data_IF_104985092159
#
_entry.id   IF_104985092159
#
_cell.length_a   1.000
_cell.length_b   1.000
_cell.length_c   1.000
_cell.angle_alpha   90.00
_cell.angle_beta   90.00
_cell.angle_gamma   90.00
#
_symmetry.space_group_name_H-M   'P 1'
#
loop_
_entity.id
_entity.type
_entity.pdbx_description
1 polymer ?
#
# COMPACT_ATOMS: atom_id res chain seq x y z
N UNK A 1 -8.85 16.73 3.24
CA UNK A 1 -8.31 15.71 3.70
C UNK A 1 -7.04 15.62 5.26
N UNK A 2 -8.29 15.14 6.41
CA UNK A 2 -7.22 15.14 7.01
C UNK A 2 -5.57 14.32 7.18
N UNK A 3 -4.12 14.63 7.13
CA UNK A 3 -3.15 13.83 7.08
C UNK A 3 -3.38 12.69 7.94
N UNK A 4 -3.43 11.32 7.74
CA UNK A 4 -2.98 10.31 9.09
C UNK A 4 -2.05 11.25 10.27
N UNK A 5 -2.49 11.41 11.07
CA UNK A 5 -1.39 11.65 12.23
C UNK A 5 -1.66 10.42 13.13
N UNK A 6 -1.08 9.20 12.88
CA UNK A 6 -1.53 8.16 13.23
C UNK A 6 0.14 7.16 13.77
N UNK A 7 -0.04 6.76 15.14
CA UNK A 7 1.81 5.41 15.01
C UNK A 7 1.36 4.57 14.06
N UNK A 8 2.18 3.98 13.46
CA UNK A 8 2.76 3.22 12.19
C UNK A 8 2.79 2.11 13.31
N UNK A 9 1.87 0.66 13.03
CA UNK A 9 0.97 0.75 11.97
C UNK A 9 -0.13 1.36 11.53
N UNK A 10 -0.85 1.96 10.74
CA UNK A 10 -2.31 2.61 10.88
C UNK A 10 -3.32 1.29 10.71
N UNK A 11 -3.90 1.00 11.92
CA UNK A 11 -4.43 -0.58 12.15
C UNK A 11 -5.98 0.27 11.88
N UNK A 12 -6.88 -0.76 11.00
CA UNK A 12 -8.45 -0.73 10.90
C UNK A 12 -8.83 -1.69 11.24
N UNK A 13 -10.01 -1.78 12.38
CA UNK A 13 -10.53 -2.84 12.54
C UNK A 13 -12.06 -3.08 11.72
N UNK A 14 -12.27 -4.27 10.80
CA UNK A 14 -12.93 -4.74 10.03
C UNK A 14 -14.04 -5.61 10.84
N UNK A 15 -15.07 -6.01 10.70
CA UNK A 15 -16.64 -7.14 10.75
C UNK A 15 -15.63 -7.80 11.39
N UNK A 16 -15.10 -8.66 10.50
CA UNK A 16 -14.50 -9.95 11.16
C UNK A 16 -12.81 -10.41 11.40
N UNK A 17 -12.49 -9.21 11.22
CA UNK A 17 -10.76 -8.94 11.24
C UNK A 17 -10.03 -7.82 11.07
N UNK A 18 -8.50 -7.22 11.37
CA UNK A 18 -8.38 -6.26 11.58
C UNK A 18 -6.93 -6.38 10.65
N UNK A 19 -6.24 -5.43 9.68
CA UNK A 19 -5.67 -5.02 9.13
C UNK A 19 -4.64 -3.64 9.22
N UNK A 20 -2.99 -4.01 9.00
CA UNK A 20 -2.48 -3.07 9.69
C UNK A 20 -2.12 -2.52 8.16
N UNK A 21 -1.67 -1.28 7.97
CA UNK A 21 -1.13 -0.48 6.58
C UNK A 21 0.28 -0.10 7.06
N UNK A 22 1.46 -0.49 6.60
CA UNK A 22 2.50 0.42 6.87
C UNK A 22 2.74 1.29 5.79
N UNK A 23 3.81 2.18 6.15
CA UNK A 23 4.13 3.53 5.69
C UNK A 23 5.52 3.73 5.47
N UNK A 24 5.91 4.55 4.66
CA UNK A 24 7.16 5.21 4.79
C UNK A 24 6.72 6.55 4.64
N UNK A 25 7.94 8.16 4.89
CA UNK A 25 7.27 8.96 4.57
C UNK A 25 8.52 9.79 3.77
N UNK A 26 8.29 10.80 3.12
CA UNK A 26 9.08 11.29 2.02
C UNK A 26 9.11 12.86 2.85
N UNK A 27 10.35 13.51 3.08
CA UNK A 27 10.42 14.78 2.91
C UNK A 27 11.03 15.51 2.28
N UNK A 28 10.90 16.63 1.52
CA UNK A 28 11.54 17.77 1.17
C UNK A 28 12.41 18.48 1.70
N UNK A 29 13.75 18.51 1.68
CA UNK A 29 14.68 19.55 2.61
C UNK A 29 14.92 20.39 1.95
N UNK A 30 14.89 20.45 0.42
CA UNK A 30 15.10 21.27 -0.79
C UNK A 30 14.62 22.50 -1.01
N UNK A 31 14.85 23.48 -1.47
CA UNK A 31 14.11 25.38 -1.68
C UNK A 31 12.64 24.79 -2.45
N UNK A 32 12.90 23.97 -3.90
CA UNK A 32 11.68 23.88 -4.53
C UNK A 32 10.96 22.91 -4.29
N UNK A 33 9.82 23.13 -4.89
CA UNK A 33 8.54 21.83 -4.58
C UNK A 33 9.13 20.50 -5.89
N UNK A 34 8.88 19.32 -5.42
CA UNK A 34 9.43 18.45 -6.38
C UNK A 34 7.82 17.57 -6.93
N UNK A 35 8.19 18.22 -8.15
CA UNK A 35 6.99 18.32 -9.14
C UNK A 35 6.35 16.43 -9.77
N UNK A 36 5.41 16.03 -9.81
CA UNK A 36 4.90 14.82 -10.28
C UNK A 36 5.60 13.96 -9.84
N UNK A 37 5.98 13.74 -8.56
CA UNK A 37 6.49 12.72 -7.63
C UNK A 37 5.74 11.30 -7.91
N UNK A 38 6.17 10.38 -8.40
CA UNK A 38 5.86 8.61 -8.68
C UNK A 38 6.76 7.68 -7.81
N UNK A 39 6.38 7.03 -6.83
CA UNK A 39 7.12 6.14 -6.60
C UNK A 39 6.84 4.19 -6.93
N UNK A 40 7.81 3.65 -7.28
CA UNK A 40 8.64 2.18 -8.00
C UNK A 40 9.21 1.72 -6.44
N UNK A 41 8.39 0.59 -6.42
CA UNK A 41 9.07 -0.14 -5.52
C UNK A 41 8.84 -1.47 -5.77
N UNK A 42 10.26 -1.99 -5.91
CA UNK A 42 11.06 -3.51 -5.95
C UNK A 42 11.34 -4.47 -4.91
N UNK A 43 10.31 -5.33 -4.78
CA UNK A 43 11.04 -6.29 -3.73
C UNK A 43 11.99 -7.83 -4.05
N UNK A 44 12.38 -7.72 -3.26
CA UNK A 44 13.61 -9.24 -3.76
C UNK A 44 13.76 -10.18 -2.37
N UNK A 45 14.15 -11.03 -2.71
CA UNK A 45 14.36 -12.33 -1.30
C UNK A 45 15.44 -11.16 -1.06
N UNK A 46 15.79 -11.70 0.29
CA UNK A 46 17.00 -10.84 1.16
C UNK A 46 18.40 -11.87 0.94
N UNK A 47 17.92 -13.16 0.84
CA UNK A 47 19.27 -14.16 0.66
C UNK A 47 19.69 -14.14 -0.67
N UNK A 48 18.80 -14.17 -1.48
CA UNK A 48 19.24 -14.21 -3.17
C UNK A 48 19.26 -13.04 -4.14
N UNK A 49 18.70 -11.74 -3.44
CA UNK A 49 18.09 -10.58 -4.08
C UNK A 49 17.92 -10.55 -5.44
N UNK A 50 17.14 -12.03 -5.50
CA UNK A 50 16.10 -12.38 -6.59
C UNK A 50 14.62 -11.37 -6.50
N UNK A 51 14.46 -10.89 -7.61
CA UNK A 51 13.46 -9.67 -7.94
C UNK A 51 11.61 -10.78 -7.68
N UNK A 52 11.01 -10.43 -6.94
CA UNK A 52 9.81 -10.83 -6.69
C UNK A 52 8.65 -10.35 -7.48
N UNK A 53 8.49 -9.05 -7.40
CA UNK A 53 7.66 -8.78 -8.08
C UNK A 53 8.08 -6.92 -7.84
N UNK A 54 7.42 -6.06 -8.39
CA UNK A 54 7.68 -4.82 -8.71
C UNK A 54 5.93 -4.16 -8.21
N UNK A 55 5.74 -3.15 -7.76
CA UNK A 55 4.28 -1.95 -7.67
C UNK A 55 4.68 -0.66 -7.40
N UNK A 56 3.86 -0.23 -8.07
CA UNK A 56 3.67 1.53 -7.77
C UNK A 56 3.28 1.93 -6.25
N UNK A 57 4.02 2.93 -5.67
CA UNK A 57 3.18 2.94 -4.66
C UNK A 57 2.35 3.76 -4.69
N UNK A 58 1.41 4.14 -3.53
CA UNK A 58 0.53 4.74 -3.15
C UNK A 58 1.01 6.01 -2.20
N UNK A 59 0.74 7.13 -2.87
CA UNK A 59 0.40 8.11 -1.48
C UNK A 59 -0.98 8.22 -0.97
N UNK A 60 -0.96 8.51 0.84
CA UNK A 60 -1.62 8.83 1.60
C UNK A 60 -2.35 9.95 1.25
N UNK A 61 -3.91 9.77 1.54
CA UNK A 61 -5.20 11.00 1.17
C UNK A 61 -5.82 10.63 2.26
N UNK A 62 -5.77 9.70 3.14
CA UNK A 62 -7.08 9.62 3.81
C UNK A 62 -7.03 8.22 4.04
N UNK A 63 -8.10 7.80 5.04
CA UNK A 63 -8.33 6.26 5.58
C UNK A 63 -8.54 5.35 3.83
N UNK A 64 -7.81 4.16 3.88
CA UNK A 64 -8.19 3.07 2.79
C UNK A 64 -9.26 2.58 3.03
N UNK A 65 -10.18 2.87 1.95
CA UNK A 65 -11.59 2.50 1.82
C UNK A 65 -12.12 1.27 1.39
N UNK A 66 -12.52 0.63 1.83
CA UNK A 66 -13.32 -0.77 1.04
C UNK A 66 -15.06 -0.16 0.87
N UNK A 67 -15.19 -0.29 -0.22
CA UNK A 67 -16.48 0.25 -1.11
C UNK A 67 -17.61 -0.89 -1.01
N UNK A 68 -18.89 -1.25 -0.38
CA UNK A 68 -19.29 -2.35 -0.03
C UNK A 68 -20.45 -2.00 -0.98
N UNK A 69 -21.41 -2.79 -1.79
CA UNK A 69 -22.73 -1.93 -2.25
C UNK A 69 -23.16 -3.42 -2.77
N UNK A 70 -24.69 -3.34 -2.96
CA UNK A 70 -25.12 -4.61 -3.60
C UNK A 70 -24.87 -5.11 -4.33
N UNK A 71 -24.79 -6.15 -4.50
CA UNK A 71 -24.19 -6.91 -5.82
C UNK A 71 -24.81 -7.91 -6.47
N UNK A 72 -25.61 -7.68 -7.78
CA UNK A 72 -26.59 -8.80 -8.30
C UNK A 72 -26.08 -10.53 -7.89
N UNK A 73 -26.45 -11.59 -7.68
CA UNK A 73 -26.27 -12.72 -7.94
C UNK A 73 -26.66 -13.38 -8.59
N UNK A 74 -28.26 -13.53 -8.73
CA UNK A 74 -29.02 -13.97 -9.48
C UNK A 74 -30.45 -13.23 -9.89
N UNK A 75 -31.15 -13.17 -10.75
CA UNK A 75 -32.61 -12.91 -11.63
C UNK A 75 -33.41 -14.47 -11.53
N UNK A 76 -34.31 -14.43 -10.52
CA UNK A 76 -35.00 -15.28 -10.52
C UNK A 76 -36.31 -14.91 -11.48
N UNK A 77 -37.23 -16.12 -12.01
CA UNK A 77 -37.30 -16.06 -13.14
C UNK A 77 -39.26 -14.93 -12.86
N UNK A 78 -39.24 -15.02 -12.05
CA UNK A 78 -40.17 -13.80 -12.05
C UNK A 78 -39.54 -12.18 -11.93
N UNK A 79 -38.43 -12.52 -12.35
CA UNK A 79 -37.55 -11.15 -12.55
C UNK A 79 -37.04 -10.46 -11.01
N UNK A 80 -37.31 -11.16 -10.26
CA UNK A 80 -36.97 -10.44 -9.34
C UNK A 80 -35.03 -10.61 -8.87
N UNK A 81 -34.51 -9.54 -8.43
CA UNK A 81 -32.92 -9.56 -8.62
C UNK A 81 -32.33 -10.33 -6.72
N UNK A 82 -31.77 -11.20 -6.74
CA UNK A 82 -31.09 -11.37 -5.09
C UNK A 82 -29.57 -11.05 -5.23
N UNK A 83 -29.57 -9.88 -4.40
CA UNK A 83 -28.27 -9.30 -4.48
C UNK A 83 -27.57 -9.75 -3.26
N UNK A 84 -25.96 -9.29 -3.06
CA UNK A 84 -25.68 -9.78 -1.88
C UNK A 84 -24.43 -8.16 -1.52
N UNK A 85 -24.26 -7.74 -0.70
CA UNK A 85 -23.54 -7.01 -0.08
C UNK A 85 -22.10 -7.86 -0.52
N UNK A 86 -21.52 -7.12 -1.36
CA UNK A 86 -19.79 -7.42 -1.25
C UNK A 86 -19.01 -6.15 -1.57
N UNK A 87 -17.93 -6.47 -1.38
CA UNK A 87 -16.48 -4.94 -1.54
C UNK A 87 -16.56 -5.49 -3.13
N UNK A 88 -16.70 -4.16 -3.95
CA UNK A 88 -16.80 -3.62 -4.73
C UNK A 88 -15.68 -3.11 -5.39
N UNK A 89 -15.01 -3.21 -6.67
CA UNK A 89 -13.87 -2.72 -6.96
C UNK A 89 -14.52 -1.41 -7.85
N UNK A 90 -13.23 -0.12 -6.96
CA UNK A 90 -13.63 0.79 -7.77
C UNK A 90 -11.88 1.96 -8.63
N UNK A 91 -12.47 1.97 -9.44
CA UNK A 91 -10.78 2.17 -10.26
C UNK A 91 -10.85 3.90 -10.02
N UNK A 92 -12.30 4.43 -9.83
CA UNK A 92 -11.92 5.63 -9.21
C UNK A 92 -10.37 6.08 -7.77
N UNK A 93 -10.28 5.32 -7.43
CA UNK A 93 -9.40 5.61 -6.25
C UNK A 93 -8.03 5.68 -6.83
N UNK A 94 -7.77 5.18 -8.27
CA UNK A 94 -6.32 4.77 -8.82
C UNK A 94 -5.54 6.16 -9.26
N UNK A 95 -6.29 7.03 -10.09
CA UNK A 95 -5.60 8.14 -10.51
C UNK A 95 -5.03 9.20 -9.51
N UNK A 96 -5.61 9.39 -8.48
CA UNK A 96 -5.38 10.48 -7.41
C UNK A 96 -4.13 9.78 -6.83
N UNK A 97 -4.01 8.76 -6.68
CA UNK A 97 -2.70 8.51 -5.19
C UNK A 97 -1.47 7.96 -5.80
N UNK A 98 -1.21 8.23 -7.08
CA UNK A 98 0.07 7.28 -7.61
C UNK A 98 1.07 8.59 -7.95
N UNK A 99 0.58 9.94 -8.29
CA UNK A 99 1.44 11.03 -8.16
C UNK A 99 1.30 12.01 -7.58
N UNK A 100 2.21 12.97 -6.98
CA UNK A 100 2.20 14.36 -5.91
C UNK A 100 3.18 15.19 -6.26
N UNK A 101 2.61 16.12 -5.85
CA UNK A 101 3.98 17.57 -5.50
C UNK A 101 4.60 17.47 -4.44
N UNK A 102 5.83 17.36 -4.14
CA UNK A 102 5.92 17.71 -2.41
C UNK A 102 6.76 18.82 -1.97
N UNK A 103 6.14 19.92 -1.42
CA UNK A 103 6.38 20.80 -1.12
C UNK A 103 7.84 21.28 -0.21
N UNK A 104 8.48 22.01 -0.05
CA UNK A 104 9.83 22.15 1.03
C UNK A 104 8.92 23.16 2.12
N UNK A 105 9.40 22.56 3.43
CA UNK A 105 8.60 23.19 4.15
C UNK A 105 7.23 22.71 5.24
N UNK A 106 6.65 21.57 4.56
CA UNK A 106 5.76 20.64 4.95
C UNK A 106 6.51 19.86 5.69
N UNK A 107 4.98 19.29 6.01
CA UNK A 107 4.97 18.16 6.48
C UNK A 107 5.08 16.71 5.88
N UNK A 108 6.00 15.76 5.97
CA UNK A 108 6.56 14.63 5.15
C UNK A 108 5.16 13.77 4.70
N UNK A 109 5.45 13.27 3.48
CA UNK A 109 4.19 12.99 2.73
C UNK A 109 4.21 11.44 2.90
N UNK A 110 3.31 10.78 3.58
CA UNK A 110 3.38 9.73 3.26
C UNK A 110 2.69 8.47 2.56
N UNK A 111 3.37 7.59 2.18
CA UNK A 111 2.96 6.10 1.06
C UNK A 111 2.80 5.05 2.00
N UNK A 112 1.80 4.33 1.52
CA UNK A 112 1.98 2.71 1.72
C UNK A 112 2.76 1.61 1.10
N UNK A 113 3.51 0.94 1.67
CA UNK A 113 4.21 0.11 1.29
C UNK A 113 3.77 -1.37 1.44
N UNK A 114 3.12 -1.88 2.74
CA UNK A 114 2.68 -3.22 2.55
C UNK A 114 1.27 -3.06 3.91
N UNK A 115 0.61 -4.71 3.61
CA UNK A 115 -0.51 -4.49 4.27
C UNK A 115 -0.46 -6.24 4.95
N UNK A 116 -0.94 -5.89 6.13
CA UNK A 116 -0.93 -7.32 7.58
C UNK A 116 -2.09 -7.22 7.55
N UNK A 117 -2.99 -8.73 7.93
CA UNK A 117 -3.92 -9.00 8.44
C UNK A 117 -3.76 -10.00 9.75
N UNK A 118 -4.87 -9.53 10.45
CA UNK A 118 -4.30 -10.56 11.98
C UNK A 118 -4.46 -11.82 11.85
N UNK A 119 -4.01 -12.58 12.94
CA UNK A 119 -4.17 -13.79 11.81
C UNK A 119 -3.35 -14.80 10.99
N UNK A 120 -3.33 -13.92 9.74
CA UNK A 120 -1.93 -14.28 9.03
C UNK A 120 -0.61 -14.00 8.83
N UNK A 121 0.29 -15.31 8.36
CA UNK A 121 1.55 -15.42 7.98
C UNK A 121 2.09 -14.83 7.39
N UNK A 122 0.83 -14.53 5.87
CA UNK A 122 1.74 -13.48 5.55
C UNK A 122 1.80 -12.26 5.18
N UNK A 123 2.04 -10.86 4.45
CA UNK A 123 1.51 -10.03 4.22
C UNK A 123 1.68 -9.53 3.25
N UNK A 124 0.89 -8.41 2.53
CA UNK A 124 0.94 -7.45 0.82
C UNK A 124 1.69 -6.66 0.66
N UNK A 125 2.29 -6.18 -0.61
CA UNK A 125 3.11 -5.48 -1.05
C UNK A 125 1.57 -4.01 -1.22
N UNK A 126 1.42 -3.07 -1.38
CA UNK A 126 0.21 -1.85 -1.30
C UNK A 126 0.85 -1.14 -2.39
N UNK A 127 -0.34 -1.48 -2.82
CA UNK A 127 -0.62 0.05 -3.78
C UNK A 127 -2.01 0.43 -4.47
N UNK A 128 -2.36 1.31 -5.18
CA UNK A 128 -3.48 2.01 -5.82
C UNK A 128 -4.07 0.46 -6.89
N UNK A 129 -3.52 -0.22 -7.01
CA UNK A 129 -3.75 -1.02 -7.84
C UNK A 129 -4.36 -2.42 -7.22
N UNK A 130 -3.89 -2.58 -5.81
CA UNK A 130 -4.62 -3.73 -4.86
C UNK A 130 -6.34 -3.48 -4.25
N UNK A 131 -7.23 -2.14 -4.74
CA UNK A 131 -8.27 -1.61 -4.47
C UNK A 131 -9.18 -2.73 -5.77
N UNK A 132 -8.44 -3.28 -6.88
CA UNK A 132 -9.10 -3.79 -8.54
C UNK A 132 -8.65 -5.03 -8.58
N UNK A 133 -6.99 -5.11 -7.78
CA UNK A 133 -6.71 -6.45 -8.53
C UNK A 133 -7.02 -7.60 -6.89
N UNK A 134 -7.15 -7.04 -6.02
CA UNK A 134 -7.05 -8.01 -5.00
C UNK A 134 -8.33 -7.72 -4.13
N UNK A 135 -8.99 -8.89 -3.34
CA UNK A 135 -10.06 -8.72 -2.32
C UNK A 135 -9.52 -8.36 -1.00
N UNK A 136 -10.01 -7.06 -0.39
CA UNK A 136 -9.10 -6.54 0.57
C UNK A 136 -8.57 -6.09 0.73
N UNK A 137 -7.56 -5.76 -0.81
CA UNK A 137 -6.30 -5.54 -0.82
C UNK A 137 -5.86 -6.61 -0.65
N UNK A 138 -5.16 -7.43 -0.95
CA UNK A 138 -4.88 -9.04 -1.34
C UNK A 138 -4.77 -9.14 -2.25
N UNK A 139 -3.41 -9.35 -2.61
CA UNK A 139 -3.08 -9.57 -4.05
C UNK A 139 -2.10 -10.63 -4.13
N UNK A 140 -2.82 -11.50 -4.54
CA UNK A 140 -1.62 -13.08 -4.59
C UNK A 140 -0.49 -13.27 -5.47
N UNK A 141 -0.39 -12.17 -6.19
CA UNK A 141 1.11 -11.94 -6.97
C UNK A 141 2.04 -11.09 -6.29
N UNK A 142 1.59 -10.20 -5.05
CA UNK A 142 2.46 -9.73 -4.35
C UNK A 142 2.23 -9.93 -2.89
N UNK A 143 2.57 -11.35 -2.70
CA UNK A 143 2.50 -11.68 -1.76
C UNK A 143 3.69 -12.23 -1.16
N UNK A 144 3.89 -11.62 0.46
CA UNK A 144 5.07 -11.78 1.20
C UNK A 144 5.01 -13.12 2.37
N UNK A 145 5.62 -14.23 2.42
CA UNK A 145 5.39 -15.44 3.23
C UNK A 145 5.71 -14.59 4.56
N UNK A 146 6.28 -14.85 5.83
CA UNK A 146 7.01 -14.72 6.78
C UNK A 146 8.43 -15.29 6.26
N UNK A 147 9.10 -14.19 6.60
CA UNK A 147 10.45 -13.94 6.42
C UNK A 147 11.39 -12.78 6.29
N UNK A 148 12.50 -12.34 5.42
CA UNK A 148 13.28 -11.36 4.96
C UNK A 148 13.44 -10.87 3.58
N UNK A 149 13.07 -9.43 3.14
CA UNK A 149 12.73 -9.14 1.98
C UNK A 149 13.72 -7.81 2.17
N UNK A 150 14.28 -7.36 1.13
CA UNK A 150 14.39 -6.61 0.29
C UNK A 150 13.66 -5.45 -0.10
N UNK A 151 13.48 -4.20 0.08
CA UNK A 151 12.57 -2.97 -0.70
C UNK A 151 13.63 -1.90 -1.00
N UNK A 152 13.61 -1.91 -2.35
CA UNK A 152 13.98 -0.96 -3.09
C UNK A 152 13.17 -0.03 -3.48
N UNK A 153 13.41 1.04 -2.90
CA UNK A 153 12.18 2.46 -3.30
C UNK A 153 13.29 3.35 -4.71
N UNK A 154 12.06 3.73 -5.94
CA UNK A 154 12.70 4.84 -6.44
C UNK A 154 11.79 5.87 -6.40
N UNK A 155 11.82 7.05 -5.88
CA UNK A 155 11.55 8.18 -6.45
C UNK A 155 11.43 9.00 -7.10
N UNK A 156 10.69 8.90 -8.13
CA UNK A 156 11.29 9.87 -9.50
C UNK A 156 10.43 11.23 -9.17
N UNK A 157 11.02 12.43 -9.97
CA UNK A 157 10.34 13.80 -9.96
C UNK A 157 10.38 14.12 -11.08
N UNK A 158 9.71 15.29 -11.28
CA UNK A 158 10.32 16.04 -12.58
C UNK A 158 11.27 16.87 -12.81
N UNK A 159 12.42 16.84 -13.75
CA UNK A 159 13.26 17.57 -14.23
C UNK A 159 14.67 16.37 -13.81
N UNK A 160 14.45 15.72 -14.23
CA UNK A 160 15.05 14.14 -14.62
C UNK A 160 15.89 13.64 -12.76
N UNK A 161 15.43 14.15 -11.98
CA UNK A 161 15.70 13.45 -10.58
C UNK A 161 15.04 12.27 -9.97
N UNK A 162 15.85 11.67 -9.03
CA UNK A 162 15.24 10.32 -8.80
C UNK A 162 16.27 10.66 -7.31
N UNK A 163 15.48 9.71 -6.37
CA UNK A 163 15.80 9.63 -5.38
C UNK A 163 15.97 7.80 -4.88
N UNK A 164 17.00 6.98 -4.94
CA UNK A 164 16.94 5.55 -4.13
C UNK A 164 17.35 5.64 -3.00
N UNK A 165 16.25 4.53 -2.38
CA UNK A 165 16.47 4.45 -1.23
C UNK A 165 16.47 2.68 -1.05
N UNK A 166 16.95 1.90 -0.03
CA UNK A 166 17.02 0.94 0.49
C UNK A 166 16.47 0.40 1.79
N UNK A 167 15.76 -0.75 2.03
CA UNK A 167 14.89 -0.90 3.35
C UNK A 167 15.19 -2.64 3.17
N UNK A 168 15.46 -3.16 4.44
CA UNK A 168 14.73 -4.93 4.68
C UNK A 168 13.64 -4.44 5.73
N UNK A 169 13.02 -5.75 5.29
CA UNK A 169 11.80 -5.90 5.82
C UNK A 169 11.63 -7.12 6.28
N UNK A 170 11.26 -7.39 7.73
CA UNK A 170 10.58 -8.83 8.01
C UNK A 170 9.90 -8.52 9.15
N UNK A 171 9.22 -10.09 7.96
CA UNK A 171 7.75 -10.46 8.42
C UNK A 171 7.66 -11.20 9.24
N UNK A 172 7.22 -11.30 10.70
CA UNK A 172 7.71 -12.14 11.59
C UNK A 172 6.57 -13.30 12.01
N UNK A 173 5.94 -12.64 11.95
CA UNK A 173 4.52 -14.10 12.11
C UNK A 173 2.98 -13.60 11.62
N UNK A 174 2.28 -13.84 12.74
CA UNK A 174 0.70 -13.22 12.34
C UNK A 174 -0.10 -12.20 12.91
N UNK A 175 0.34 -11.61 13.75
CA UNK A 175 0.40 -10.05 14.53
C UNK A 175 0.43 -8.99 13.74
N UNK A 176 -0.50 -8.14 13.57
CA UNK A 176 -0.07 -6.61 12.91
C UNK A 176 1.10 -5.76 13.04
N UNK A 177 1.40 -6.02 13.97
CA UNK A 177 2.92 -5.43 14.62
C UNK A 177 3.91 -6.39 14.31
N UNK A 178 3.65 -7.15 13.92
CA UNK A 178 5.14 -8.39 13.62
C UNK A 178 6.00 -8.19 12.06
N UNK A 179 5.78 -6.83 11.39
CA UNK A 179 6.89 -6.54 10.58
C UNK A 179 7.53 -5.23 11.35
N UNK A 180 8.60 -5.53 10.86
CA UNK A 180 9.73 -4.43 11.20
C UNK A 180 10.42 -3.81 9.73
N UNK A 181 10.70 -2.59 9.85
CA UNK A 181 10.97 -2.28 8.60
C UNK A 181 12.41 -1.32 8.93
N UNK A 182 13.50 -1.52 8.40
CA UNK A 182 15.36 -0.99 8.56
C UNK A 182 15.55 -0.49 7.32
N UNK A 183 15.75 1.13 7.22
CA UNK A 183 16.70 1.10 6.48
C UNK A 183 17.95 0.89 6.59
N UNK A 184 18.57 0.22 5.14
CA UNK A 184 19.43 0.01 5.02
C UNK A 184 20.65 1.12 4.69
N UNK A 185 21.60 2.25 5.15
CA UNK A 185 22.91 2.17 5.22
C UNK A 185 23.09 2.17 4.33
N UNK A 186 23.41 2.62 3.06
CA UNK A 186 24.59 2.58 1.74
C UNK A 186 25.53 3.32 2.55
#
# INVERSE_FOLDING_TARGET
PARMQGKEPSVQQLESTSRAFYHLKVKNVGKSPAYSCGIRIRFLRADTQEELFTVNGKWDRGPQPLIYSPVATRVLQDGTIESQIKETRQDFLIPFAEVLDIHPGLEPEGFGILVKYQGEAECYAFSSWSYILGTGHKVDAWRLNAGKYIVELKLAYSGKGSLDKRFVVVNQGTALDSIEIKQVNG
#
